data_IF_382042902377
#
_entry.id   IF_382042902377
#
_cell.length_a   1.000
_cell.length_b   1.000
_cell.length_c   1.000
_cell.angle_alpha   90.00
_cell.angle_beta   90.00
_cell.angle_gamma   90.00
#
_symmetry.space_group_name_H-M   'P 1'
#
loop_
_entity.id
_entity.type
_entity.pdbx_description
1 polymer ?
#
# COMPACT_ATOMS: atom_id res chain seq x y z
N UNK A 1 6.17 5.09 8.45
CA UNK A 1 5.55 4.47 8.30
C UNK A 1 5.69 5.09 6.12
N UNK A 2 7.04 5.57 6.02
CA UNK A 2 7.29 6.21 4.98
C UNK A 2 8.39 5.15 4.39
N UNK A 3 8.72 4.47 5.00
CA UNK A 3 9.61 2.94 4.22
C UNK A 3 8.83 1.75 4.09
N UNK A 4 7.76 1.71 4.28
CA UNK A 4 6.29 0.91 4.49
C UNK A 4 5.74 1.20 2.82
N UNK A 5 5.47 2.31 3.03
CA UNK A 5 4.46 3.18 1.85
C UNK A 5 5.53 2.94 0.25
N UNK A 6 7.02 2.62 0.53
CA UNK A 6 8.35 3.21 -0.59
C UNK A 6 8.54 1.05 -0.56
N UNK A 7 8.22 0.76 0.23
CA UNK A 7 8.15 -0.83 0.22
C UNK A 7 7.00 -1.48 -0.89
N UNK A 8 5.90 -0.86 -0.05
CA UNK A 8 4.53 -1.61 -1.18
C UNK A 8 4.56 -0.99 -2.87
N UNK A 9 5.06 0.87 -3.13
CA UNK A 9 5.18 0.67 -4.75
C UNK A 9 6.28 -0.05 -5.30
N UNK A 10 7.32 -0.24 -4.46
CA UNK A 10 8.55 -1.26 -4.93
C UNK A 10 7.89 -2.98 -5.36
N UNK A 11 7.42 -2.79 -4.92
CA UNK A 11 6.66 -4.62 -4.77
C UNK A 11 5.89 -4.13 -5.71
N UNK A 12 4.97 -3.35 -5.74
CA UNK A 12 3.78 -3.06 -7.08
C UNK A 12 3.66 -2.89 -8.25
N UNK A 13 5.74 -2.01 -8.44
CA UNK A 13 5.77 -2.42 -9.33
C UNK A 13 6.52 -3.14 -10.07
N UNK A 14 7.25 -4.10 -8.93
CA UNK A 14 7.58 -5.58 -9.80
C UNK A 14 6.26 -6.01 -10.32
N UNK A 15 4.97 -6.23 -9.56
CA UNK A 15 3.90 -6.93 -10.09
C UNK A 15 3.68 -6.50 -11.23
N UNK A 16 3.51 -4.95 -11.30
CA UNK A 16 3.42 -4.42 -12.99
C UNK A 16 4.35 -5.00 -14.24
N UNK A 17 5.55 -5.62 -13.65
CA UNK A 17 6.93 -5.30 -14.31
C UNK A 17 6.69 -7.28 -14.73
N UNK A 18 6.10 -8.24 -13.67
CA UNK A 18 5.33 -9.72 -13.62
C UNK A 18 4.27 -9.64 -14.94
N UNK A 19 3.10 -8.57 -14.35
CA UNK A 19 2.15 -8.91 -15.61
C UNK A 19 2.46 -8.27 -17.05
N UNK A 20 3.29 -7.35 -17.34
CA UNK A 20 3.96 -7.06 -18.46
C UNK A 20 4.79 -8.56 -19.17
N UNK A 21 5.39 -8.74 -18.38
CA UNK A 21 6.06 -10.15 -18.92
C UNK A 21 5.36 -11.35 -19.36
N UNK A 22 3.97 -11.44 -18.43
CA UNK A 22 2.76 -12.63 -18.90
C UNK A 22 2.37 -11.87 -19.95
N UNK A 23 1.47 -10.88 -20.40
CA UNK A 23 1.46 -10.08 -21.42
C UNK A 23 2.07 -10.49 -22.70
N UNK A 24 3.56 -10.29 -22.25
CA UNK A 24 4.36 -10.33 -23.50
C UNK A 24 4.13 -12.20 -23.85
N UNK A 25 4.20 -12.74 -22.92
CA UNK A 25 3.82 -14.36 -23.31
C UNK A 25 2.78 -14.85 -23.46
N UNK A 26 1.70 -14.10 -23.74
CA UNK A 26 0.13 -14.14 -23.91
C UNK A 26 -0.43 -15.27 -23.01
N UNK A 27 0.10 -15.07 -21.76
CA UNK A 27 -0.13 -15.71 -20.44
C UNK A 27 -1.64 -14.88 -19.89
N UNK A 28 -2.98 -15.30 -20.48
CA UNK A 28 -3.97 -14.60 -19.92
C UNK A 28 -4.21 -15.26 -18.23
N UNK A 29 -4.23 -16.27 -18.32
CA UNK A 29 -4.53 -16.57 -16.53
C UNK A 29 -3.41 -16.04 -15.36
N UNK A 30 -2.02 -15.84 -15.89
CA UNK A 30 -0.98 -15.07 -14.73
C UNK A 30 -1.69 -13.78 -15.08
N UNK A 31 -2.21 -13.18 -16.41
CA UNK A 31 -2.59 -11.67 -16.03
C UNK A 31 -3.65 -11.20 -14.83
N UNK A 32 -4.88 -12.32 -15.28
CA UNK A 32 -6.21 -12.26 -14.42
C UNK A 32 -5.65 -12.51 -13.08
N UNK A 33 -4.84 -13.68 -13.11
CA UNK A 33 -4.33 -13.82 -11.26
C UNK A 33 -4.03 -12.52 -10.50
N UNK A 34 -2.86 -11.70 -11.31
CA UNK A 34 -1.92 -10.68 -10.75
C UNK A 34 -2.71 -9.41 -10.37
N UNK A 35 -4.04 -9.39 -11.34
CA UNK A 35 -4.93 -8.55 -11.39
C UNK A 35 -5.60 -8.83 -10.54
N UNK A 36 -6.62 -9.80 -10.20
CA UNK A 36 -7.41 -10.04 -9.02
C UNK A 36 -6.74 -9.94 -7.76
N UNK A 37 -5.76 -10.69 -7.68
CA UNK A 37 -5.46 -11.28 -6.31
C UNK A 37 -4.46 -10.30 -5.64
N UNK A 38 -3.42 -9.51 -6.29
CA UNK A 38 -2.58 -8.54 -5.98
C UNK A 38 -2.75 -7.17 -6.39
N UNK A 39 -2.74 -6.32 -7.51
CA UNK A 39 -2.65 -5.43 -7.94
C UNK A 39 -3.74 -4.00 -7.42
N UNK A 40 -5.43 -5.07 -7.48
CA UNK A 40 -6.05 -4.48 -6.77
C UNK A 40 -5.85 -4.32 -5.15
N UNK A 41 -5.14 -4.98 -4.45
CA UNK A 41 -5.16 -5.09 -2.41
C UNK A 41 -3.51 -4.10 -2.94
N UNK A 42 -3.08 -4.16 -3.85
CA UNK A 42 -1.51 -3.07 -3.55
C UNK A 42 -1.90 -1.91 -3.73
N UNK A 43 -2.91 -1.13 -4.65
CA UNK A 43 -3.37 0.25 -5.01
C UNK A 43 -4.14 0.42 -3.28
N UNK A 44 -4.93 -0.41 -2.58
CA UNK A 44 -5.75 -0.13 -1.50
C UNK A 44 -4.85 0.11 -0.36
N UNK A 45 -3.69 -0.94 -0.12
CA UNK A 45 -2.61 -1.01 0.70
C UNK A 45 -1.57 0.87 0.32
N UNK A 46 -1.27 0.93 -0.68
CA UNK A 46 -0.36 1.81 -0.90
C UNK A 46 -1.79 3.40 -0.62
N UNK A 47 -2.77 3.46 -1.31
CA UNK A 47 -3.86 4.32 -0.51
C UNK A 47 -3.77 4.51 1.09
N UNK A 48 -3.81 3.61 1.87
CA UNK A 48 -4.08 3.37 3.17
C UNK A 48 -2.62 3.89 3.83
N UNK A 49 -1.59 3.54 3.49
CA UNK A 49 -0.79 3.89 3.78
C UNK A 49 -0.11 5.25 3.56
N UNK A 50 -0.44 5.91 2.23
CA UNK A 50 -0.69 7.36 2.34
C UNK A 50 -1.64 8.33 2.90
N UNK A 51 -2.65 7.57 3.00
CA UNK A 51 -3.38 8.45 4.55
C UNK A 51 -2.70 8.61 5.63
N UNK A 52 -2.71 7.50 6.16
CA UNK A 52 -2.17 7.64 7.24
C UNK A 52 -0.37 8.24 7.10
N UNK A 53 0.22 8.54 6.39
CA UNK A 53 1.45 9.15 6.59
C UNK A 53 0.77 10.93 6.51
N UNK A 54 -0.03 10.95 5.67
CA UNK A 54 -0.88 12.59 5.31
C UNK A 54 -1.22 13.22 6.64
N UNK A 55 -2.32 11.93 7.72
CA UNK A 55 -2.75 12.43 9.13
C UNK A 55 -1.54 12.51 9.63
N UNK A 56 -0.65 11.62 10.05
CA UNK A 56 0.20 11.81 10.83
C UNK A 56 1.21 13.23 10.28
N UNK A 57 1.17 13.59 9.37
CA UNK A 57 1.60 15.14 9.13
C UNK A 57 1.33 15.85 9.43
N UNK A 58 -0.41 15.75 9.37
CA UNK A 58 -1.22 16.78 9.68
C UNK A 58 -1.25 17.23 10.99
N UNK A 59 -1.43 16.22 11.79
CA UNK A 59 -1.33 16.25 13.50
C UNK A 59 -0.21 16.65 14.31
N UNK A 60 0.88 17.14 13.54
CA UNK A 60 2.27 17.68 14.16
C UNK A 60 3.18 15.86 14.01
N UNK A 61 3.88 15.32 13.18
CA UNK A 61 4.36 13.97 13.40
C UNK A 61 5.32 13.97 14.43
N UNK A 62 6.23 15.58 14.52
CA UNK A 62 7.29 15.58 15.57
C UNK A 62 6.33 15.53 17.14
N UNK A 63 5.04 15.39 17.44
CA UNK A 63 4.78 15.38 18.85
C UNK A 63 4.12 14.01 18.67
N UNK A 64 4.97 13.46 19.75
CA UNK A 64 4.47 11.52 20.56
C UNK A 64 3.07 11.92 20.82
N UNK A 65 2.13 13.13 21.13
CA UNK A 65 0.75 12.92 21.81
C UNK A 65 0.02 12.67 20.14
N UNK A 66 0.73 13.06 18.71
CA UNK A 66 -0.29 12.81 17.78
C UNK A 66 0.13 11.14 17.63
N UNK A 67 0.99 10.35 17.52
CA UNK A 67 1.27 9.33 17.31
C UNK A 67 1.01 8.51 18.29
N UNK A 68 0.09 8.84 19.57
CA UNK A 68 -0.75 7.79 20.00
C UNK A 68 -1.78 8.13 20.37
N UNK A 69 -2.38 8.72 19.59
CA UNK A 69 -3.83 9.49 18.71
C UNK A 69 -4.20 8.88 18.12
N UNK A 70 -3.40 8.97 17.03
CA UNK A 70 -2.74 8.00 15.46
C UNK A 70 -3.40 6.29 15.84
N UNK A 71 -2.35 5.87 16.76
CA UNK A 71 -2.52 4.76 17.45
C UNK A 71 -3.85 4.23 17.71
N UNK A 72 -4.19 4.65 18.90
CA UNK A 72 -5.66 4.96 19.35
C UNK A 72 -6.95 4.74 18.60
N UNK A 73 -6.62 5.85 17.34
CA UNK A 73 -7.97 5.89 17.28
C UNK A 73 -7.93 5.45 15.05
N UNK A 74 -6.64 5.10 15.20
CA UNK A 74 -6.94 5.02 13.90
C UNK A 74 -6.20 3.23 13.65
N UNK A 75 -5.43 3.16 14.30
CA UNK A 75 -5.12 1.72 14.43
C UNK A 75 -5.51 0.63 15.11
N UNK A 76 -5.77 1.46 16.79
CA UNK A 76 -6.72 0.23 17.36
C UNK A 76 -7.97 -0.19 17.10
N UNK A 77 -8.63 0.38 15.55
CA UNK A 77 -9.59 -0.61 14.95
C UNK A 77 -9.68 -1.53 14.64
N UNK A 78 -8.47 -1.91 14.60
CA UNK A 78 -8.00 -2.98 13.92
C UNK A 78 -8.50 -4.67 14.71
N UNK A 79 -9.97 -4.72 14.48
CA UNK A 79 -10.42 -5.66 15.11
C UNK A 79 -11.54 -6.26 14.19
#
# INVERSE_FOLDING_TARGET
>A
MQCALALEKKVNQALLDLHKVALDKTDPHLCDFLETHYLNEQVEAIKKLGDHITNLSKMGADNKMAEYLFDKHTLGKSS
#
